data_IF_004285190081
#
_entry.id   IF_004285190081
#
_cell.length_a   1.000
_cell.length_b   1.000
_cell.length_c   1.000
_cell.angle_alpha   90.00
_cell.angle_beta   90.00
_cell.angle_gamma   90.00
#
_symmetry.space_group_name_H-M   'P 1'
#
loop_
_entity.id
_entity.type
_entity.pdbx_description
1 polymer ?
#
# COMPACT_ATOMS: atom_id res chain seq x y z
N UNK A 1 -24.59 -56.02 2.79
CA UNK A 1 -23.33 -55.68 2.84
C UNK A 1 -23.07 -54.19 2.18
N UNK A 2 -23.16 -52.95 3.22
CA UNK A 2 -22.68 -51.69 2.32
C UNK A 2 -21.31 -51.74 2.07
N UNK A 3 -20.83 -51.18 1.52
CA UNK A 3 -19.93 -50.93 0.90
C UNK A 3 -19.22 -49.75 1.62
N UNK A 4 -18.29 -49.72 2.69
CA UNK A 4 -17.58 -48.75 2.74
C UNK A 4 -16.55 -48.15 1.83
N UNK A 5 -17.07 -46.30 1.90
CA UNK A 5 -15.79 -45.89 0.49
C UNK A 5 -14.83 -45.62 1.41
N UNK A 6 -13.61 -45.60 1.06
CA UNK A 6 -12.44 -45.01 1.16
C UNK A 6 -12.64 -43.71 1.79
N UNK A 7 -12.23 -43.10 2.56
CA UNK A 7 -12.13 -41.69 2.36
C UNK A 7 -10.25 -41.92 2.31
N UNK A 8 -10.16 -40.98 1.00
CA UNK A 8 -8.87 -40.70 0.33
C UNK A 8 -8.19 -39.53 1.29
N UNK A 9 -7.65 -40.18 2.27
CA UNK A 9 -6.84 -39.34 3.22
C UNK A 9 -6.00 -38.31 2.10
N UNK A 10 -6.01 -36.95 2.19
CA UNK A 10 -4.92 -36.37 1.41
C UNK A 10 -3.63 -36.35 2.21
N UNK A 11 -3.17 -37.07 2.28
CA UNK A 11 -1.60 -37.46 2.40
C UNK A 11 -0.80 -35.94 1.65
N UNK A 12 -1.00 -34.93 2.66
CA UNK A 12 -0.11 -33.51 2.48
C UNK A 12 1.05 -34.29 2.16
N UNK A 13 2.22 -34.13 1.44
CA UNK A 13 3.51 -34.76 1.11
C UNK A 13 4.28 -33.92 2.48
N UNK A 14 5.09 -34.80 3.51
CA UNK A 14 6.25 -33.72 4.46
C UNK A 14 7.28 -32.89 3.87
N UNK A 15 7.19 -32.76 2.39
CA UNK A 15 7.77 -31.96 1.72
C UNK A 15 7.26 -30.15 1.29
N UNK A 16 5.94 -30.12 1.66
CA UNK A 16 5.36 -28.65 1.78
C UNK A 16 6.02 -28.23 2.92
N UNK A 17 7.13 -28.27 3.80
CA UNK A 17 7.82 -27.80 4.73
C UNK A 17 8.35 -27.06 3.77
N UNK A 18 9.40 -27.47 3.42
CA UNK A 18 10.15 -26.53 2.16
C UNK A 18 9.85 -25.81 1.00
N UNK A 19 8.36 -24.74 1.37
CA UNK A 19 8.27 -24.48 0.37
C UNK A 19 8.93 -22.95 0.19
N UNK A 20 9.88 -22.63 1.41
CA UNK A 20 10.86 -21.37 1.69
C UNK A 20 11.94 -22.04 0.74
N UNK A 21 12.04 -21.23 -0.69
CA UNK A 21 13.61 -21.04 -1.48
C UNK A 21 14.39 -19.99 -1.11
N UNK A 22 15.68 -20.12 -1.66
CA UNK A 22 16.32 -19.32 -1.81
C UNK A 22 16.82 -17.99 -0.29
N UNK A 23 16.93 -18.84 0.73
CA UNK A 23 16.53 -18.24 1.73
C UNK A 23 18.49 -17.64 2.00
N UNK A 24 18.06 -16.34 2.36
CA UNK A 24 19.60 -16.02 2.42
C UNK A 24 19.79 -14.84 3.44
N UNK A 25 20.97 -15.10 4.29
CA UNK A 25 20.86 -13.84 5.56
C UNK A 25 21.33 -12.68 5.06
N UNK A 26 20.71 -11.61 5.25
CA UNK A 26 20.94 -10.00 4.61
C UNK A 26 21.23 -9.39 5.82
N UNK A 27 20.93 -8.89 7.35
CA UNK A 27 21.25 -8.62 8.24
C UNK A 27 21.59 -9.71 9.59
N UNK A 28 22.53 -9.46 10.15
CA UNK A 28 22.96 -9.63 11.68
C UNK A 28 23.14 -8.95 12.78
N UNK A 29 22.24 -8.96 13.48
CA UNK A 29 22.47 -8.26 14.37
C UNK A 29 22.34 -9.15 15.88
N UNK A 30 22.90 -8.58 16.99
CA UNK A 30 23.04 -9.34 18.27
C UNK A 30 22.07 -9.98 18.80
N UNK A 31 20.10 -9.68 18.70
CA UNK A 31 19.58 -10.73 18.88
C UNK A 31 18.52 -10.98 18.15
N UNK A 32 18.84 -10.44 16.46
CA UNK A 32 17.45 -10.24 15.53
C UNK A 32 18.30 -10.83 14.19
N UNK A 33 18.08 -12.06 13.47
CA UNK A 33 18.44 -12.10 12.23
C UNK A 33 17.60 -11.89 10.97
N UNK A 34 17.83 -10.91 10.07
CA UNK A 34 17.26 -10.63 9.01
C UNK A 34 16.98 -11.40 7.68
N UNK A 35 16.44 -12.31 7.05
CA UNK A 35 16.69 -13.46 5.99
C UNK A 35 15.85 -12.89 5.09
N UNK A 36 16.54 -12.98 3.21
CA UNK A 36 15.41 -12.77 2.58
C UNK A 36 15.14 -13.80 1.93
N UNK A 37 14.17 -14.67 1.62
CA UNK A 37 13.40 -15.65 1.23
C UNK A 37 12.27 -15.73 0.17
N UNK A 38 12.12 -16.81 -0.61
CA UNK A 38 10.76 -16.51 -1.98
C UNK A 38 10.13 -18.16 -1.59
N UNK A 39 9.01 -17.52 -1.73
CA UNK A 39 7.51 -18.16 -1.53
C UNK A 39 6.93 -18.36 -2.75
N UNK A 40 5.91 -19.22 -3.62
CA UNK A 40 5.29 -19.18 -4.16
C UNK A 40 5.82 -18.41 -5.46
N UNK A 41 6.74 -18.04 -5.72
CA UNK A 41 7.09 -16.59 -6.07
C UNK A 41 7.77 -15.37 -6.32
N UNK A 42 7.54 -15.37 -5.03
CA UNK A 42 7.17 -14.07 -3.98
C UNK A 42 8.37 -13.68 -3.08
N UNK A 43 8.45 -12.56 -2.86
CA UNK A 43 10.06 -12.21 -2.06
C UNK A 43 9.75 -12.18 -0.20
N UNK A 44 9.63 -12.54 0.79
CA UNK A 44 9.77 -12.25 1.60
C UNK A 44 10.16 -11.97 2.56
N UNK A 45 10.57 -11.38 3.96
CA UNK A 45 11.95 -10.93 4.88
C UNK A 45 10.98 -11.79 6.16
N UNK A 46 12.07 -12.60 6.55
CA UNK A 46 12.08 -13.38 7.70
C UNK A 46 12.71 -12.90 8.74
N UNK A 47 12.13 -12.22 9.68
CA UNK A 47 12.70 -11.54 11.00
C UNK A 47 12.86 -12.97 11.97
N UNK A 48 13.63 -13.31 12.11
CA UNK A 48 14.46 -14.52 13.40
C UNK A 48 14.71 -14.04 14.15
N UNK A 49 14.57 -14.49 15.41
CA UNK A 49 15.81 -14.53 16.54
C UNK A 49 17.21 -15.27 16.48
N UNK A 50 17.77 -14.07 16.79
CA UNK A 50 19.48 -14.78 16.25
C UNK A 50 19.51 -16.12 17.79
N UNK A 51 20.33 -17.02 16.82
CA UNK A 51 20.84 -18.59 17.50
C UNK A 51 21.42 -18.40 19.44
N UNK A 52 22.50 -16.77 19.43
CA UNK A 52 22.45 -16.90 20.66
C UNK A 52 21.22 -16.46 21.96
N UNK A 53 20.15 -15.82 21.25
CA UNK A 53 19.13 -15.93 21.99
C UNK A 53 17.91 -16.24 21.92
N UNK A 54 17.66 -17.30 20.48
CA UNK A 54 16.72 -17.80 20.07
C UNK A 54 15.86 -18.92 21.12
N UNK A 55 17.22 -19.39 22.00
CA UNK A 55 16.34 -20.03 23.17
C UNK A 55 16.11 -19.50 24.66
N UNK A 56 16.09 -18.18 24.70
CA UNK A 56 15.63 -17.65 25.64
C UNK A 56 13.87 -17.49 25.72
N UNK A 57 13.49 -17.48 26.71
CA UNK A 57 12.05 -17.40 26.75
C UNK A 57 11.58 -16.14 26.72
N UNK A 58 12.40 -15.39 27.27
CA UNK A 58 11.99 -13.67 27.35
C UNK A 58 11.72 -13.36 25.72
N UNK A 59 12.85 -13.59 24.91
CA UNK A 59 12.93 -12.94 23.24
C UNK A 59 11.79 -13.87 22.62
N UNK A 60 11.79 -15.09 22.94
CA UNK A 60 10.41 -15.75 22.60
C UNK A 60 9.54 -14.81 22.73
N UNK A 61 8.47 -14.42 23.57
CA UNK A 61 7.84 -13.86 24.53
C UNK A 61 7.74 -12.39 23.60
N UNK A 62 8.63 -11.92 23.42
CA UNK A 62 9.17 -10.37 22.62
C UNK A 62 8.71 -10.61 21.67
N UNK A 63 9.25 -11.66 20.68
CA UNK A 63 8.66 -12.09 19.32
C UNK A 63 7.35 -11.94 19.03
N UNK A 64 6.73 -13.29 19.94
CA UNK A 64 5.13 -13.49 20.17
C UNK A 64 4.54 -12.22 19.81
N UNK A 65 4.52 -11.18 21.37
CA UNK A 65 4.20 -10.06 21.40
C UNK A 65 4.44 -9.01 19.84
N UNK A 66 5.89 -8.80 19.32
CA UNK A 66 5.98 -8.18 18.29
C UNK A 66 5.08 -8.52 17.42
N UNK A 67 4.92 -10.04 16.68
CA UNK A 67 3.90 -10.47 15.85
C UNK A 67 2.55 -10.22 16.15
N UNK A 68 1.79 -10.15 17.63
CA UNK A 68 1.12 -9.92 17.71
C UNK A 68 0.20 -8.74 17.32
N UNK A 69 1.18 -7.75 17.67
CA UNK A 69 0.97 -7.03 17.15
C UNK A 69 0.88 -6.15 15.68
N UNK A 70 2.03 -6.70 15.23
CA UNK A 70 2.07 -6.22 14.07
C UNK A 70 1.49 -6.78 12.71
N UNK A 71 0.55 -8.22 12.93
CA UNK A 71 -0.07 -9.11 12.30
C UNK A 71 -1.37 -7.63 12.12
N UNK A 72 -2.31 -7.50 12.92
CA UNK A 72 -3.20 -6.62 12.91
C UNK A 72 -2.87 -5.24 12.46
N UNK A 73 -1.88 -4.92 12.20
CA UNK A 73 -1.69 -3.66 11.62
C UNK A 73 -2.09 -3.86 9.83
N UNK A 74 -2.60 -2.99 9.40
CA UNK A 74 -3.61 -3.12 7.73
C UNK A 74 -3.58 -1.50 7.19
N UNK A 75 -2.04 -1.26 6.76
CA UNK A 75 -2.61 -0.18 6.17
C UNK A 75 -1.45 0.13 5.06
N UNK A 76 -1.34 1.04 3.86
CA UNK A 76 -0.49 0.99 2.45
C UNK A 76 0.85 1.63 3.08
N UNK A 77 1.34 2.04 4.02
CA UNK A 77 2.12 2.72 4.41
C UNK A 77 2.93 1.99 5.65
N UNK A 78 2.38 0.74 5.69
CA UNK A 78 2.96 -0.55 6.67
C UNK A 78 3.70 -1.49 6.22
N UNK A 79 4.67 -1.99 6.09
CA UNK A 79 4.88 -3.45 5.92
C UNK A 79 3.99 -4.17 6.39
N UNK A 80 3.50 -5.32 5.40
CA UNK A 80 2.48 -6.18 6.12
C UNK A 80 3.42 -7.64 6.64
N UNK A 81 2.68 -7.71 8.05
CA UNK A 81 3.44 -9.06 8.61
C UNK A 81 2.30 -10.12 8.35
N UNK A 82 2.54 -11.48 7.67
CA UNK A 82 1.91 -12.58 7.42
C UNK A 82 1.47 -13.46 8.58
N UNK A 83 2.56 -14.34 9.04
CA UNK A 83 2.72 -15.47 9.85
C UNK A 83 3.69 -15.16 10.73
N UNK A 84 3.52 -16.05 12.02
CA UNK A 84 4.83 -16.39 12.81
C UNK A 84 5.48 -17.96 12.22
N UNK A 85 6.26 -18.65 11.76
CA UNK A 85 6.78 -19.73 11.56
C UNK A 85 7.20 -20.14 11.83
N UNK A 86 8.03 -21.88 11.83
CA UNK A 86 9.16 -22.27 12.36
C UNK A 86 9.76 -22.70 11.14
N UNK A 87 11.42 -22.17 10.24
CA UNK A 87 11.56 -22.39 9.20
C UNK A 87 12.80 -23.14 9.51
N UNK A 88 12.95 -24.22 8.84
CA UNK A 88 14.28 -25.26 8.78
C UNK A 88 15.28 -24.36 8.29
N UNK A 89 16.01 -24.27 9.14
CA UNK A 89 17.55 -23.71 9.07
C UNK A 89 17.58 -22.53 9.63
N UNK A 90 16.83 -21.91 9.99
CA UNK A 90 16.11 -20.18 9.98
C UNK A 90 16.06 -20.19 11.48
N UNK A 91 15.24 -21.02 12.10
CA UNK A 91 14.37 -21.32 13.49
C UNK A 91 12.98 -20.64 13.50
N UNK A 92 12.03 -20.23 14.32
CA UNK A 92 10.95 -19.13 14.62
C UNK A 92 11.32 -17.77 13.93
N UNK A 93 10.31 -17.57 12.91
CA UNK A 93 10.41 -16.21 12.42
C UNK A 93 9.18 -15.25 12.09
N UNK A 94 9.04 -14.45 12.19
CA UNK A 94 8.06 -13.15 11.49
C UNK A 94 7.61 -13.06 10.41
N UNK A 95 7.09 -13.62 9.26
CA UNK A 95 6.89 -13.48 7.79
C UNK A 95 6.60 -12.38 7.36
N UNK A 96 7.25 -11.68 6.83
CA UNK A 96 6.45 -9.55 6.81
C UNK A 96 6.60 -9.52 5.01
N UNK A 97 6.13 -8.51 4.37
CA UNK A 97 6.46 -8.19 2.93
C UNK A 97 7.76 -7.87 2.41
N UNK A 98 8.21 -8.28 1.99
CA UNK A 98 9.77 -7.65 1.07
C UNK A 98 9.41 -6.73 0.64
N UNK A 99 10.14 -5.31 0.74
CA UNK A 99 9.76 -3.99 0.12
C UNK A 99 10.98 -3.86 -1.06
N UNK A 100 10.59 -3.79 -2.01
CA UNK A 100 12.31 -3.39 -3.08
C UNK A 100 11.82 -1.73 -2.76
N UNK A 101 12.79 -0.60 -2.19
CA UNK A 101 12.98 -0.07 -1.63
C UNK A 101 14.29 0.39 -1.16
N UNK A 102 14.43 1.45 -0.36
CA UNK A 102 16.04 2.15 -0.33
C UNK A 102 15.21 2.78 1.04
N UNK A 103 15.90 2.64 2.38
CA UNK A 103 15.63 3.40 3.85
C UNK A 103 15.81 5.29 3.06
N UNK A 104 15.00 5.66 4.25
CA UNK A 104 14.58 6.91 4.09
C UNK A 104 16.50 7.51 4.21
N UNK A 105 16.91 7.34 4.79
CA UNK A 105 18.32 7.93 5.29
C UNK A 105 19.08 8.15 3.96
N UNK A 106 19.25 7.20 2.93
CA UNK A 106 19.54 6.81 1.80
C UNK A 106 18.90 7.88 0.58
N UNK A 107 17.34 7.48 0.46
CA UNK A 107 16.68 8.43 0.09
C UNK A 107 16.91 9.76 0.44
N UNK A 108 17.23 10.34 1.38
CA UNK A 108 17.53 12.02 1.70
C UNK A 108 18.62 11.76 1.17
N UNK A 109 19.79 11.21 1.41
CA UNK A 109 21.25 11.18 0.50
C UNK A 109 20.93 11.83 -1.35
N UNK A 110 19.38 10.88 -2.21
CA UNK A 110 19.60 11.47 -3.29
C UNK A 110 18.85 12.98 -3.72
N UNK A 111 19.16 13.60 -2.40
CA UNK A 111 18.56 15.18 -2.34
C UNK A 111 16.82 15.31 -2.93
N UNK A 112 15.96 14.71 -2.95
CA UNK A 112 14.87 14.75 -3.71
C UNK A 112 14.35 15.98 -3.24
N UNK A 113 13.18 16.29 -4.58
CA UNK A 113 12.22 17.51 -4.43
C UNK A 113 11.79 17.89 -2.91
N UNK A 114 11.05 19.16 -2.97
CA UNK A 114 10.60 19.46 -1.79
C UNK A 114 9.17 18.76 -1.64
N UNK A 115 8.69 18.82 -2.82
CA UNK A 115 7.54 18.20 -3.23
C UNK A 115 7.47 16.69 -2.72
N UNK A 116 8.44 16.26 -3.39
CA UNK A 116 8.87 14.55 -3.04
C UNK A 116 8.88 14.52 -1.20
N UNK A 117 9.72 15.25 -0.69
CA UNK A 117 9.70 15.10 0.84
C UNK A 117 8.28 15.19 1.30
N UNK A 118 7.59 16.22 0.74
CA UNK A 118 6.15 16.59 1.45
C UNK A 118 5.08 15.50 0.91
N UNK A 119 5.55 14.63 -0.07
CA UNK A 119 4.13 13.44 0.04
C UNK A 119 5.06 12.50 0.93
N UNK A 120 6.14 11.97 0.71
CA UNK A 120 6.56 10.96 1.88
C UNK A 120 6.63 11.51 3.28
N UNK A 121 6.04 12.71 3.53
CA UNK A 121 6.11 12.92 5.29
C UNK A 121 4.64 12.48 5.38
N UNK A 122 3.52 13.29 4.43
CA UNK A 122 2.74 12.84 4.82
C UNK A 122 1.70 11.81 4.45
N UNK A 123 2.56 10.68 3.92
CA UNK A 123 2.35 9.02 4.14
C UNK A 123 2.55 8.37 5.43
N UNK A 124 4.03 8.80 5.63
CA UNK A 124 4.39 9.08 6.70
C UNK A 124 3.33 9.04 8.64
N UNK A 125 2.63 10.33 8.09
CA UNK A 125 1.96 11.13 8.93
C UNK A 125 0.25 9.94 9.21
N UNK A 126 -0.04 10.03 7.99
CA UNK A 126 -1.20 8.70 7.65
C UNK A 126 -0.85 7.33 8.31
N UNK A 127 0.16 6.88 8.31
CA UNK A 127 1.13 5.74 8.34
C UNK A 127 0.59 5.97 10.74
N UNK A 128 1.53 6.83 10.65
CA UNK A 128 1.50 7.20 12.38
C UNK A 128 0.12 7.30 12.64
N UNK A 129 -0.66 8.26 11.98
CA UNK A 129 -2.26 8.76 12.62
C UNK A 129 -2.97 7.14 13.13
N UNK A 130 -2.56 6.48 11.56
CA UNK A 130 -3.60 4.65 12.13
C UNK A 130 -2.98 4.11 13.35
N UNK A 131 -1.49 4.06 13.34
CA UNK A 131 -1.37 3.37 14.61
C UNK A 131 -1.71 3.92 16.02
N UNK A 132 -1.71 5.15 15.99
CA UNK A 132 -1.97 6.05 16.90
C UNK A 132 -3.57 5.80 17.40
N UNK A 133 -4.42 5.58 16.38
CA UNK A 133 -6.01 5.22 15.94
C UNK A 133 -5.70 4.09 17.10
N UNK A 134 -5.54 3.44 16.63
CA UNK A 134 -5.28 2.13 17.35
C UNK A 134 -4.19 1.73 18.68
N UNK A 135 -4.28 3.17 19.86
CA UNK A 135 -3.58 3.44 20.44
C UNK A 135 -2.06 2.76 20.62
N UNK A 136 -1.28 2.60 19.59
CA UNK A 136 0.14 2.27 19.66
C UNK A 136 0.85 3.36 19.43
N UNK A 137 2.42 3.22 19.65
CA UNK A 137 3.28 4.16 19.54
C UNK A 137 4.36 3.14 18.71
N UNK A 138 5.21 4.25 18.06
CA UNK A 138 5.83 3.47 17.38
C UNK A 138 7.33 3.14 18.70
N UNK A 139 7.61 4.70 18.56
CA UNK A 139 8.99 4.58 19.51
C UNK A 139 10.20 4.78 19.21
N UNK A 140 10.30 4.07 17.83
CA UNK A 140 11.88 3.81 17.11
C UNK A 140 11.77 4.21 15.92
N UNK A 141 11.40 5.47 15.77
CA UNK A 141 10.92 6.04 14.65
C UNK A 141 12.44 6.72 14.26
N UNK A 142 13.00 5.83 13.51
CA UNK A 142 14.67 6.39 12.34
C UNK A 142 14.37 5.98 11.31
N UNK A 143 15.05 7.17 10.41
CA UNK A 143 15.38 6.27 9.02
C UNK A 143 16.18 5.37 8.50
N UNK A 144 15.91 4.40 8.93
CA UNK A 144 16.28 2.72 9.30
C UNK A 144 15.12 2.27 9.09
N UNK A 145 14.34 2.47 9.83
CA UNK A 145 12.82 1.73 10.17
C UNK A 145 11.32 2.57 8.85
N UNK A 146 12.27 3.06 8.33
CA UNK A 146 11.30 4.05 6.67
C UNK A 146 11.44 3.64 5.90
N UNK A 147 11.31 2.47 4.77
CA UNK A 147 11.49 2.21 3.83
C UNK A 147 10.62 3.21 2.71
N UNK A 148 11.53 3.53 1.07
CA UNK A 148 10.82 4.47 0.31
C UNK A 148 10.92 3.50 -0.89
N UNK A 149 9.96 3.07 -1.23
CA UNK A 149 9.42 2.41 -2.34
C UNK A 149 10.33 2.58 -3.54
N UNK A 150 10.90 1.79 -4.28
CA UNK A 150 11.69 2.47 -6.13
C UNK A 150 10.58 2.57 -6.76
N UNK A 151 9.29 1.54 -6.76
CA UNK A 151 8.47 2.04 -7.77
C UNK A 151 7.49 3.03 -6.86
N UNK A 152 7.75 4.61 -7.19
CA UNK A 152 6.32 5.30 -7.05
C UNK A 152 7.07 5.96 -5.41
N UNK A 153 7.82 5.94 -4.81
CA UNK A 153 8.36 6.88 -3.67
C UNK A 153 7.24 6.40 -2.35
N UNK A 154 6.83 5.44 -2.42
CA UNK A 154 5.87 5.40 -1.10
C UNK A 154 6.51 5.18 0.11
N UNK A 155 5.77 5.58 0.52
CA UNK A 155 6.27 5.18 2.19
C UNK A 155 6.20 3.73 2.91
N UNK A 156 7.10 2.51 3.30
CA UNK A 156 6.67 1.59 4.47
C UNK A 156 7.21 1.56 5.77
N UNK A 157 6.49 1.30 6.76
CA UNK A 157 6.94 1.88 8.01
C UNK A 157 7.23 0.29 8.01
N UNK A 158 8.04 0.38 8.81
CA UNK A 158 9.02 -1.36 9.43
C UNK A 158 9.29 -1.33 10.63
N UNK A 159 9.29 -2.41 11.50
CA UNK A 159 9.62 -2.51 12.57
C UNK A 159 9.33 -2.51 13.88
N UNK A 160 8.11 -3.29 14.18
CA UNK A 160 7.53 -2.64 15.76
C UNK A 160 7.63 -3.59 17.05
N UNK A 161 9.07 -3.38 17.26
CA UNK A 161 9.63 -4.61 18.21
C UNK A 161 9.73 -3.80 19.66
N UNK A 162 10.02 -2.35 19.67
CA UNK A 162 10.25 -1.94 20.51
C UNK A 162 8.76 -1.12 21.07
N UNK A 163 7.65 -1.46 20.10
CA UNK A 163 6.21 -1.08 20.53
C UNK A 163 5.79 -1.70 21.50
N UNK A 164 5.90 -3.14 21.22
CA UNK A 164 5.96 -4.57 22.40
C UNK A 164 6.83 -4.56 23.75
N UNK A 165 7.82 -4.32 23.95
CA UNK A 165 8.62 -4.38 24.83
C UNK A 165 8.25 -3.17 26.27
N UNK A 166 8.29 -2.13 25.56
CA UNK A 166 7.37 -1.14 26.67
C UNK A 166 6.59 -0.98 27.48
N UNK A 167 5.24 -1.94 27.21
CA UNK A 167 4.11 -2.16 27.50
C UNK A 167 4.58 -3.41 28.79
N UNK A 168 5.65 -4.08 29.17
CA UNK A 168 5.76 -5.13 29.81
C UNK A 168 6.69 -4.95 30.85
N UNK A 169 7.53 -3.72 30.86
CA UNK A 169 8.71 -3.91 31.41
C UNK A 169 8.99 -2.50 31.99
N UNK A 170 8.28 -1.44 31.70
CA UNK A 170 8.92 0.15 32.09
C UNK A 170 7.37 0.94 31.69
N UNK A 171 6.84 0.80 33.22
CA UNK A 171 5.34 1.87 32.87
C UNK A 171 5.72 3.04 32.29
N UNK A 172 6.22 3.52 30.77
CA UNK A 172 6.24 4.36 30.14
C UNK A 172 5.29 4.64 29.48
N UNK A 173 4.33 5.63 29.63
CA UNK A 173 3.39 5.99 28.85
C UNK A 173 3.48 5.59 27.37
N UNK A 174 2.01 4.99 27.01
CA UNK A 174 2.11 4.91 25.15
C UNK A 174 2.10 6.62 25.00
N UNK A 175 3.31 7.30 24.71
CA UNK A 175 3.04 8.76 24.57
C UNK A 175 2.99 9.42 22.76
N UNK A 176 1.97 9.17 22.24
CA UNK A 176 2.30 9.60 20.67
C UNK A 176 2.98 10.71 20.44
N UNK A 177 3.62 12.01 21.14
CA UNK A 177 4.74 13.00 21.52
C UNK A 177 5.96 12.41 20.88
N UNK A 178 6.69 10.96 21.34
CA UNK A 178 7.76 10.83 20.89
C UNK A 178 8.16 10.61 19.19
N UNK A 179 6.45 10.01 18.67
CA UNK A 179 7.10 9.48 16.99
C UNK A 179 6.36 10.98 16.61
N UNK A 180 6.27 11.89 17.20
CA UNK A 180 6.02 13.44 16.49
C UNK A 180 7.41 13.97 16.51
N UNK A 181 8.05 14.20 17.93
CA UNK A 181 9.66 14.37 17.68
C UNK A 181 10.83 13.99 16.47
N UNK A 182 10.35 12.38 16.50
CA UNK A 182 11.07 11.82 15.62
C UNK A 182 10.99 12.61 14.34
N UNK A 183 9.51 12.47 13.92
CA UNK A 183 9.43 13.32 12.65
C UNK A 183 9.99 15.01 12.48
N UNK A 184 9.73 15.68 13.71
CA UNK A 184 10.60 16.72 13.87
C UNK A 184 11.72 16.94 13.08
N UNK A 185 12.61 15.80 14.03
CA UNK A 185 13.82 15.63 13.37
C UNK A 185 14.09 15.05 12.48
N UNK A 186 12.71 14.15 11.34
CA UNK A 186 13.14 13.55 10.16
C UNK A 186 13.22 14.45 9.15
N UNK A 187 12.26 15.63 9.67
CA UNK A 187 12.06 16.39 8.80
C UNK A 187 11.83 17.81 8.94
N UNK A 188 12.71 18.86 9.31
CA UNK A 188 13.04 20.09 9.69
C UNK A 188 12.59 20.85 8.91
N UNK A 189 12.85 20.70 7.90
CA UNK A 189 12.06 21.86 6.92
C UNK A 189 10.30 21.55 6.59
N UNK A 190 9.88 20.73 6.86
CA UNK A 190 8.56 20.08 6.45
C UNK A 190 7.46 20.13 8.09
N UNK A 191 8.07 19.60 8.81
CA UNK A 191 7.37 19.45 9.93
C UNK A 191 6.95 20.55 10.97
N UNK A 192 6.38 21.70 11.36
CA UNK A 192 5.90 22.97 12.00
C UNK A 192 6.99 22.52 14.01
N UNK A 193 7.83 23.07 14.03
CA UNK A 193 8.28 23.53 15.22
C UNK A 193 7.52 23.58 16.34
N UNK A 194 7.16 23.03 17.54
CA UNK A 194 6.22 22.96 18.76
C UNK A 194 5.80 21.61 19.06
N UNK A 195 5.47 22.05 20.67
CA UNK A 195 4.92 20.51 21.26
C UNK A 195 3.17 20.07 20.44
N UNK A 196 2.84 19.53 19.85
CA UNK A 196 2.05 18.82 19.52
C UNK A 196 1.58 17.03 20.42
N UNK A 197 0.47 16.72 20.91
CA UNK A 197 -0.14 16.39 21.81
C UNK A 197 -0.51 14.99 20.67
N UNK A 198 -0.69 15.07 19.71
CA UNK A 198 -0.97 13.83 19.02
C UNK A 198 -1.16 14.68 17.77
N UNK A 199 -0.98 13.60 16.34
CA UNK A 199 -0.84 13.60 14.74
C UNK A 199 -1.82 14.85 14.70
N UNK A 200 -3.12 14.23 15.06
CA UNK A 200 -4.22 15.21 14.56
C UNK A 200 -4.25 16.92 15.12
N UNK A 201 -3.56 16.98 15.70
CA UNK A 201 -3.17 18.35 16.09
C UNK A 201 -2.23 19.49 15.36
N UNK A 202 -1.06 18.44 15.00
CA UNK A 202 -0.26 18.44 14.06
C UNK A 202 -0.33 18.43 12.20
N UNK A 203 -1.63 17.95 11.93
CA UNK A 203 -2.48 18.05 10.96
C UNK A 203 -2.69 19.07 10.50
N UNK A 204 -3.77 19.51 11.62
CA UNK A 204 -4.28 20.91 11.83
C UNK A 204 -3.40 21.98 11.97
N UNK A 205 -2.42 21.90 12.41
CA UNK A 205 -1.29 23.45 11.82
C UNK A 205 -0.60 23.08 10.60
N UNK A 206 -0.74 21.70 9.94
CA UNK A 206 -0.53 21.87 8.32
C UNK A 206 -1.33 22.06 7.33
N UNK A 207 -2.26 21.76 7.90
CA UNK A 207 -3.73 22.28 7.15
C UNK A 207 -3.86 23.62 7.12
N UNK A 208 -4.03 23.91 8.06
CA UNK A 208 -3.84 25.95 8.63
C UNK A 208 -2.99 26.90 7.97
N UNK A 209 -1.82 26.44 7.93
CA UNK A 209 -0.88 26.55 6.71
C UNK A 209 -1.12 27.07 5.45
N UNK A 210 -1.09 25.51 4.76
CA UNK A 210 -1.60 25.39 3.59
C UNK A 210 -3.03 25.84 3.15
N UNK A 211 -4.12 26.14 3.94
CA UNK A 211 -5.46 26.78 3.89
C UNK A 211 -4.86 28.30 3.66
N UNK A 212 -4.19 28.80 4.91
CA UNK A 212 -3.80 30.49 4.72
C UNK A 212 -3.30 31.00 3.43
N UNK A 213 -2.10 29.85 2.74
CA UNK A 213 -1.64 30.05 1.38
C UNK A 213 -2.47 30.03 0.44
N UNK A 214 -3.61 29.62 0.50
CA UNK A 214 -4.21 29.24 -0.72
C UNK A 214 -5.26 30.75 -0.75
N UNK A 215 -5.97 30.79 0.76
CA UNK A 215 -6.95 31.59 0.25
C UNK A 215 -6.62 32.77 1.27
N UNK A 216 -5.41 33.35 1.40
CA UNK A 216 -5.16 34.87 1.21
C UNK A 216 -4.98 35.62 0.14
N UNK A 217 -4.97 34.67 -1.32
CA UNK A 217 -4.79 35.37 -2.46
C UNK A 217 -5.88 35.26 -2.98
N UNK A 218 -7.35 34.16 -2.87
CA UNK A 218 -8.29 34.24 -2.77
C UNK A 218 -8.93 34.93 -2.29
N UNK A 219 -9.22 35.41 -1.02
CA UNK A 219 -9.75 36.84 -0.08
C UNK A 219 -9.18 37.71 -1.18
N UNK A 220 -7.81 38.52 -1.55
CA UNK A 220 -7.28 39.57 -1.77
C UNK A 220 -8.17 39.67 -3.53
N UNK A 221 -7.67 38.45 -4.06
CA UNK A 221 -8.23 39.04 -5.71
C UNK A 221 -9.91 38.67 -5.04
N UNK A 222 -10.71 38.29 -4.77
CA UNK A 222 -11.82 38.81 -4.16
C UNK A 222 -12.30 39.95 -3.64
N UNK A 223 -11.49 40.79 -3.04
CA UNK A 223 -11.61 41.72 -2.62
C UNK A 223 -11.56 42.62 -3.47
N UNK A 224 -9.81 43.10 -4.28
CA UNK A 224 -10.04 43.52 -5.29
C UNK A 224 -11.21 43.25 -6.89
N UNK A 225 -11.38 42.13 -7.00
CA UNK A 225 -13.01 41.64 -7.51
C UNK A 225 -14.26 42.41 -7.26
N UNK A 226 -14.09 42.77 -6.11
CA UNK A 226 -15.41 43.27 -5.33
C UNK A 226 -15.10 44.71 -5.72
N UNK A 227 -14.11 45.39 -5.14
CA UNK A 227 -13.88 46.38 -5.26
C UNK A 227 -13.75 47.06 -7.00
N UNK A 228 -13.02 46.14 -7.78
CA UNK A 228 -13.38 46.43 -9.51
C UNK A 228 -14.77 46.54 -9.95
N UNK A 229 -15.80 45.62 -9.24
CA UNK A 229 -17.50 45.43 -9.28
C UNK A 229 -18.07 46.46 -9.18
N UNK A 230 -17.72 47.11 -7.57
CA UNK A 230 -18.17 48.37 -7.48
C UNK A 230 -17.87 49.61 -7.98
N UNK A 231 -16.48 49.68 -8.56
CA UNK A 231 -16.34 51.11 -9.66
C UNK A 231 -17.20 50.26 -10.47
N UNK A 232 -16.78 49.47 -11.46
CA UNK A 232 -17.43 49.33 -12.50
C UNK A 232 -19.16 49.45 -12.52
N UNK A 233 -19.67 49.19 -11.05
CA UNK A 233 -21.51 48.94 -10.91
C UNK A 233 -21.52 50.61 -10.91
N UNK A 234 -20.80 51.76 -10.28
CA UNK A 234 -20.75 52.97 -10.00
C UNK A 234 -20.31 53.56 -11.06
N UNK A 235 -20.07 53.22 -12.29
CA UNK A 235 -19.63 53.72 -13.54
C UNK A 235 -20.84 53.56 -14.52
N UNK A 236 -21.28 52.46 -14.18
CA UNK A 236 -22.30 51.77 -15.27
C UNK A 236 -23.63 51.62 -14.78
N UNK A 237 -24.38 52.08 -13.77
CA UNK A 237 -25.36 52.32 -13.23
C UNK A 237 -26.14 53.23 -14.36
N UNK A 238 -25.62 54.06 -15.24
CA UNK A 238 -26.01 55.12 -16.06
C UNK A 238 -26.52 54.70 -17.69
N UNK A 239 -25.98 53.14 -18.23
CA UNK A 239 -26.51 53.00 -19.25
C UNK A 239 -26.61 52.14 -19.63
N UNK A 240 -26.45 50.94 -19.32
CA UNK A 240 -27.08 49.82 -19.84
C UNK A 240 -27.31 48.12 -19.01
N UNK A 241 -28.99 48.57 -18.27
CA UNK A 241 -29.13 47.31 -17.40
C UNK A 241 -30.08 46.07 -18.07
N UNK A 242 -30.12 45.92 -19.28
CA UNK A 242 -30.78 44.52 -19.68
C UNK A 242 -30.09 44.27 -20.40
N UNK A 243 -29.53 44.23 -21.58
CA UNK A 243 -28.91 43.57 -22.54
C UNK A 243 -27.43 42.76 -22.12
N UNK A 244 -27.22 43.66 -20.83
CA UNK A 244 -25.60 42.75 -20.37
C UNK A 244 -26.22 41.44 -19.12
N UNK A 245 -27.43 41.40 -18.73
CA UNK A 245 -28.12 40.48 -18.33
C UNK A 245 -28.23 39.50 -19.05
N UNK A 246 -28.47 39.70 -20.48
CA UNK A 246 -29.30 38.35 -20.89
C UNK A 246 -27.60 37.62 -21.51
N UNK A 247 -26.62 38.66 -21.46
CA UNK A 247 -25.23 38.30 -22.17
C UNK A 247 -24.52 37.37 -21.08
N UNK A 248 -25.09 37.92 -20.03
CA UNK A 248 -24.34 37.49 -18.25
C UNK A 248 -24.73 35.98 -18.44
N UNK A 249 -25.89 35.91 -18.20
CA UNK A 249 -26.69 34.66 -18.48
C UNK A 249 -26.78 33.52 -19.39
N UNK A 250 -26.57 33.83 -20.73
CA UNK A 250 -26.04 33.14 -21.78
C UNK A 250 -24.59 32.81 -21.60
N UNK A 251 -23.70 33.35 -20.99
CA UNK A 251 -22.13 33.30 -20.65
C UNK A 251 -22.30 31.99 -19.60
N UNK A 252 -23.46 31.93 -18.53
CA UNK A 252 -23.24 31.35 -17.50
C UNK A 252 -23.99 29.72 -18.22
N UNK A 253 -25.06 29.88 -19.07
CA UNK A 253 -25.30 28.59 -19.76
C UNK A 253 -24.19 28.18 -20.54
N UNK A 254 -23.25 28.62 -21.51
CA UNK A 254 -22.22 28.30 -22.10
C UNK A 254 -21.41 27.24 -21.21
N UNK A 255 -21.10 28.07 -19.62
CA UNK A 255 -20.16 27.42 -19.11
C UNK A 255 -20.49 26.58 -18.43
N UNK A 256 -21.56 26.06 -18.03
CA UNK A 256 -22.59 25.19 -17.69
C UNK A 256 -22.91 23.81 -18.34
N UNK A 257 -22.91 24.26 -19.83
CA UNK A 257 -23.05 23.27 -20.92
C UNK A 257 -21.63 23.06 -20.90
N UNK A 258 -20.40 23.15 -21.02
CA UNK A 258 -19.08 22.94 -21.19
C UNK A 258 -18.42 22.58 -20.16
N UNK A 259 -19.15 22.81 -19.01
CA UNK A 259 -18.61 21.78 -17.62
C UNK A 259 -19.40 20.21 -18.08
N UNK A 260 -20.69 20.36 -18.32
CA UNK A 260 -21.69 18.86 -18.39
C UNK A 260 -20.87 18.21 -19.38
N UNK A 261 -20.21 18.78 -20.61
CA UNK A 261 -19.69 18.00 -22.06
C UNK A 261 -18.69 17.55 -21.11
N UNK A 262 -18.12 18.05 -20.42
CA UNK A 262 -16.21 17.80 -19.79
C UNK A 262 -16.92 16.46 -18.89
N UNK A 263 -17.78 16.69 -18.11
CA UNK A 263 -17.50 15.33 -17.38
C UNK A 263 -18.32 14.17 -18.13
N UNK A 264 -19.11 14.16 -19.01
CA UNK A 264 -19.87 12.81 -19.90
C UNK A 264 -18.22 12.64 -20.31
N UNK A 265 -17.90 13.32 -21.21
CA UNK A 265 -16.60 12.86 -21.54
C UNK A 265 -16.02 12.07 -20.91
N UNK A 266 -15.72 12.94 -18.98
CA UNK A 266 -14.63 11.92 -18.62
C UNK A 266 -15.52 10.77 -18.04
N UNK A 267 -16.71 10.55 -17.66
CA UNK A 267 -17.51 9.65 -17.58
C UNK A 267 -17.44 8.66 -18.59
N UNK A 268 -17.59 9.15 -19.80
CA UNK A 268 -17.30 8.01 -21.32
C UNK A 268 -16.22 7.65 -21.27
N UNK A 269 -14.95 8.09 -20.85
CA UNK A 269 -13.59 7.77 -20.75
C UNK A 269 -13.32 7.11 -19.88
N UNK A 270 -13.40 6.81 -18.99
CA UNK A 270 -13.63 6.11 -17.80
C UNK A 270 -14.15 5.08 -17.64
N UNK A 271 -15.95 4.61 -18.61
CA UNK A 271 -16.82 3.51 -19.15
C UNK A 271 -15.74 2.44 -20.35
N UNK A 272 -15.26 3.80 -21.37
CA UNK A 272 -14.57 2.96 -22.17
C UNK A 272 -13.08 2.05 -21.69
N UNK A 273 -12.68 2.81 -20.65
CA UNK A 273 -11.57 2.34 -19.61
C UNK A 273 -11.55 1.04 -18.62
N UNK A 274 -13.06 1.25 -18.01
CA UNK A 274 -13.24 -0.01 -17.54
C UNK A 274 -14.14 -1.31 -19.01
N UNK A 275 -14.52 -1.01 -19.49
CA UNK A 275 -14.44 -2.15 -20.79
C UNK A 275 -13.49 -2.44 -21.06
N UNK A 276 -12.33 -1.85 -21.08
CA UNK A 276 -11.18 -2.28 -22.00
C UNK A 276 -10.39 -3.24 -20.59
N UNK A 277 -10.49 -2.61 -19.49
CA UNK A 277 -9.84 -3.46 -18.71
C UNK A 277 -10.69 -4.96 -18.08
N UNK A 278 -12.35 -4.68 -18.42
CA UNK A 278 -12.91 -6.13 -18.32
C UNK A 278 -12.66 -7.10 -19.50
N UNK A 279 -12.36 -6.33 -20.84
CA UNK A 279 -11.86 -6.90 -22.08
C UNK A 279 -10.53 -7.91 -21.93
N UNK A 280 -9.41 -7.11 -20.81
CA UNK A 280 -8.09 -7.68 -20.73
C UNK A 280 -8.55 -8.48 -19.60
N UNK A 281 -9.14 -8.69 -18.92
CA UNK A 281 -8.91 -10.19 -17.70
C UNK A 281 -9.98 -10.79 -17.98
N UNK A 282 -10.63 -10.75 -19.13
CA UNK A 282 -11.37 -11.75 -19.71
C UNK A 282 -10.31 -12.74 -20.59
N UNK A 283 -10.01 -11.85 -21.48
CA UNK A 283 -8.87 -12.40 -21.60
C UNK A 283 -7.66 -13.55 -20.84
N UNK A 284 -7.30 -12.49 -20.19
CA UNK A 284 -6.02 -13.11 -19.41
C UNK A 284 -7.02 -14.72 -18.29
N UNK A 285 -7.85 -14.37 -17.52
CA UNK A 285 -8.55 -15.24 -17.16
C UNK A 285 -8.95 -16.92 -17.98
N UNK A 286 -9.16 -16.00 -19.07
CA UNK A 286 -9.54 -17.48 -20.53
C UNK A 286 -7.98 -18.22 -20.66
N UNK A 287 -6.77 -17.45 -20.54
CA UNK A 287 -5.20 -18.25 -20.71
C UNK A 287 -5.22 -18.56 -19.47
N UNK A 288 -5.83 -18.23 -18.44
CA UNK A 288 -5.18 -18.27 -17.01
C UNK A 288 -6.21 -19.72 -16.83
N UNK A 289 -7.07 -20.43 -17.25
CA UNK A 289 -8.20 -21.11 -17.19
C UNK A 289 -7.47 -22.47 -18.38
N UNK A 290 -6.44 -22.01 -19.37
CA UNK A 290 -5.73 -23.11 -20.09
C UNK A 290 -4.64 -23.50 -19.66
N UNK A 291 -4.46 -22.66 -18.51
CA UNK A 291 -2.70 -22.92 -17.68
C UNK A 291 -3.53 -24.26 -16.59
N UNK A 292 -4.86 -23.54 -16.24
CA UNK A 292 -5.36 -24.25 -14.75
C UNK A 292 -5.84 -25.97 -15.85
N UNK A 293 -6.34 -26.11 -16.70
CA UNK A 293 -7.28 -27.28 -17.30
C UNK A 293 -5.86 -28.29 -17.97
N UNK A 294 -4.62 -27.51 -18.41
CA UNK A 294 -3.89 -28.04 -18.93
C UNK A 294 -3.74 -30.06 -18.65
N UNK A 295 -3.50 -29.92 -16.86
CA UNK A 295 -3.60 -31.39 -16.61
C UNK A 295 -4.61 -31.82 -15.83
N UNK A 296 -5.36 -33.15 -15.36
CA UNK A 296 -5.93 -33.02 -14.27
C UNK A 296 -5.89 -33.13 -12.70
N UNK A 297 -4.10 -33.70 -13.05
CA UNK A 297 -3.27 -33.26 -11.56
C UNK A 297 -1.71 -34.03 -12.06
N UNK A 298 -1.66 -33.61 -10.90
CA UNK A 298 0.05 -33.71 -10.76
C UNK A 298 0.74 -34.75 -9.61
N UNK A 299 1.52 -35.76 -10.01
CA UNK A 299 1.98 -36.60 -9.06
C UNK A 299 3.15 -36.15 -8.50
N UNK A 300 3.17 -36.01 -7.20
CA UNK A 300 4.09 -35.25 -6.36
C UNK A 300 5.62 -36.19 -6.10
N UNK A 301 5.50 -37.27 -6.45
CA UNK A 301 6.68 -38.70 -6.73
C UNK A 301 7.29 -38.52 -7.70
N UNK A 302 6.64 -37.78 -9.66
CA UNK A 302 7.32 -37.82 -10.38
C UNK A 302 7.68 -36.40 -10.63
N UNK A 303 9.48 -36.20 -10.67
CA UNK A 303 9.98 -35.17 -10.76
C UNK A 303 9.80 -34.51 -12.10
N UNK A 304 9.62 -34.79 -13.47
CA UNK A 304 8.96 -34.49 -14.07
C UNK A 304 7.47 -34.05 -14.53
N UNK A 305 6.69 -34.31 -13.39
CA UNK A 305 5.45 -33.85 -13.11
C UNK A 305 5.57 -32.74 -12.19
N UNK A 306 6.10 -32.89 -11.25
CA UNK A 306 6.41 -31.87 -10.41
C UNK A 306 7.31 -30.50 -11.34
N UNK A 307 8.11 -30.70 -12.55
CA UNK A 307 8.60 -29.65 -12.64
C UNK A 307 7.39 -29.11 -13.57
N UNK A 308 6.62 -30.16 -14.62
CA UNK A 308 5.40 -29.29 -15.26
C UNK A 308 4.54 -28.58 -14.52
N UNK A 309 4.53 -29.14 -13.00
CA UNK A 309 3.46 -27.98 -12.17
C UNK A 309 3.75 -26.97 -12.18
N UNK A 310 5.47 -26.57 -11.51
CA UNK A 310 6.09 -25.48 -11.88
C UNK A 310 6.28 -24.60 -12.58
N UNK A 311 6.10 -25.28 -13.68
CA UNK A 311 6.41 -24.09 -15.11
C UNK A 311 4.78 -23.54 -15.12
N UNK A 312 3.50 -24.64 -15.00
CA UNK A 312 2.52 -24.02 -15.40
C UNK A 312 2.01 -22.92 -14.16
N UNK A 313 2.98 -22.77 -12.96
CA UNK A 313 2.48 -21.64 -11.82
C UNK A 313 3.51 -20.44 -12.61
N UNK A 314 4.83 -20.77 -13.15
CA UNK A 314 5.16 -19.65 -14.09
C UNK A 314 4.44 -19.05 -15.18
N UNK A 315 4.48 -19.88 -15.83
CA UNK A 315 3.14 -19.57 -16.76
C UNK A 315 2.05 -18.62 -16.15
N UNK A 316 1.58 -19.05 -15.10
CA UNK A 316 0.54 -18.28 -14.47
C UNK A 316 0.60 -16.94 -14.01
N UNK A 317 1.78 -16.55 -13.47
CA UNK A 317 2.45 -15.53 -12.79
C UNK A 317 2.86 -14.72 -14.21
N UNK A 318 3.72 -15.15 -15.06
CA UNK A 318 3.78 -14.42 -16.37
C UNK A 318 2.29 -13.42 -17.03
N UNK A 319 1.62 -14.45 -17.04
CA UNK A 319 -0.15 -13.42 -17.34
C UNK A 319 -0.80 -12.74 -16.46
N UNK A 320 -0.24 -12.90 -14.79
CA UNK A 320 -0.79 -11.82 -13.81
C UNK A 320 0.47 -10.87 -14.29
N UNK A 321 1.94 -10.84 -14.36
CA UNK A 321 2.13 -9.75 -14.81
C UNK A 321 2.20 -8.94 -15.86
N UNK A 322 1.82 -9.76 -16.43
CA UNK A 322 1.10 -8.81 -17.98
C UNK A 322 -0.41 -8.25 -17.61
N UNK A 323 -0.79 -8.74 -17.11
CA UNK A 323 -1.84 -7.49 -16.27
C UNK A 323 -2.11 -6.83 -15.76
N UNK A 324 -0.77 -7.25 -14.56
CA UNK A 324 -0.50 -5.62 -14.28
C UNK A 324 0.12 -4.92 -14.79
N UNK A 325 0.80 -4.86 -15.70
CA UNK A 325 1.31 -3.50 -17.01
C UNK A 325 0.15 -2.99 -17.42
N UNK A 326 -0.65 -3.93 -17.71
CA UNK A 326 -1.80 -3.19 -18.65
C UNK A 326 -2.57 -2.37 -18.02
N UNK A 327 -2.54 -2.57 -16.91
CA UNK A 327 -3.11 -2.01 -15.40
C UNK A 327 -2.82 -0.49 -15.25
N UNK A 328 -1.20 -0.94 -15.17
CA UNK A 328 -0.46 0.48 -14.83
C UNK A 328 -0.72 1.35 -16.07
N UNK A 329 -0.87 1.02 -17.73
CA UNK A 329 -0.68 1.49 -18.49
C UNK A 329 -2.07 2.47 -18.49
N UNK A 330 -3.08 1.67 -18.27
CA UNK A 330 -4.52 2.08 -17.78
C UNK A 330 -4.56 3.40 -16.71
N UNK A 331 -3.78 3.20 -15.40
CA UNK A 331 -3.69 3.89 -14.71
C UNK A 331 -2.98 5.05 -15.12
N UNK A 332 -2.10 5.40 -15.90
CA UNK A 332 -1.32 6.30 -16.18
C UNK A 332 -1.73 7.10 -17.62
N UNK A 333 -3.14 7.01 -17.71
CA UNK A 333 -4.11 7.56 -18.33
C UNK A 333 -5.01 8.94 -17.51
N UNK A 334 -5.05 8.31 -16.49
CA UNK A 334 -5.49 9.39 -15.22
C UNK A 334 -4.10 10.65 -14.76
N UNK A 335 -5.14 11.88 -14.58
CA UNK A 335 -3.71 12.69 -13.80
C UNK A 335 -3.36 11.88 -12.27
N UNK A 336 -2.30 11.83 -11.56
CA UNK A 336 -2.72 11.86 -10.06
C UNK A 336 -3.79 12.27 -8.87
N UNK A 337 -4.23 13.37 -9.44
CA UNK A 337 -5.66 13.93 -8.29
C UNK A 337 -7.07 13.36 -8.66
N UNK A 338 -6.95 12.76 -10.03
CA UNK A 338 -8.37 12.34 -10.93
C UNK A 338 -9.06 11.45 -9.30
N UNK A 339 -10.17 12.00 -9.12
CA UNK A 339 -11.17 11.16 -8.52
C UNK A 339 -11.39 9.58 -8.85
N UNK A 340 -11.85 9.68 -10.46
CA UNK A 340 -11.61 8.63 -10.95
C UNK A 340 -10.48 7.29 -11.18
N UNK A 341 -9.47 7.95 -11.05
CA UNK A 341 -8.35 7.16 -10.05
C UNK A 341 -8.55 6.15 -9.78
N UNK A 342 -9.02 6.00 -8.29
CA UNK A 342 -9.18 5.62 -7.35
C UNK A 342 -10.25 4.43 -7.06
N UNK A 343 -11.51 4.90 -7.83
CA UNK A 343 -12.91 4.28 -8.34
C UNK A 343 -11.87 3.39 -9.62
N UNK A 344 -11.16 3.79 -10.24
CA UNK A 344 -10.68 2.49 -10.95
C UNK A 344 -9.68 1.40 -10.43
N UNK A 345 -8.85 1.87 -9.71
CA UNK A 345 -8.35 1.18 -8.73
C UNK A 345 -9.19 0.27 -8.24
N UNK A 346 -10.07 0.80 -7.08
CA UNK A 346 -10.92 0.25 -6.11
C UNK A 346 -11.21 -1.25 -7.24
N UNK A 347 -11.63 -0.79 -8.85
CA UNK A 347 -12.90 -2.17 -9.25
C UNK A 347 -11.57 -2.66 -9.69
N UNK A 348 -10.60 -2.45 -10.30
CA UNK A 348 -9.59 -3.66 -10.70
C UNK A 348 -9.21 -4.45 -9.71
N UNK A 349 -9.03 -4.09 -8.28
CA UNK A 349 -8.58 -4.59 -7.43
C UNK A 349 -9.62 -5.84 -6.62
N UNK A 350 -10.76 -5.66 -7.12
CA UNK A 350 -12.11 -6.24 -6.75
C UNK A 350 -11.54 -7.32 -7.76
N UNK A 351 -11.79 -6.88 -9.12
CA UNK A 351 -11.76 -7.81 -10.17
C UNK A 351 -10.39 -8.82 -10.26
N UNK A 352 -9.41 -8.44 -9.32
CA UNK A 352 -8.20 -9.07 -9.70
C UNK A 352 -8.22 -10.22 -8.61
N UNK A 353 -9.00 -9.80 -7.54
CA UNK A 353 -8.90 -10.80 -6.42
C UNK A 353 -9.92 -12.04 -6.79
N UNK A 354 -10.98 -11.33 -7.13
CA UNK A 354 -12.12 -12.25 -7.37
C UNK A 354 -11.81 -13.35 -8.39
N UNK A 355 -10.77 -13.05 -9.29
CA UNK A 355 -9.88 -14.12 -10.80
C UNK A 355 -9.18 -14.71 -9.84
N UNK A 356 -8.08 -14.49 -9.05
CA UNK A 356 -6.75 -14.66 -7.97
C UNK A 356 -7.86 -15.85 -7.20
N UNK A 357 -8.87 -15.80 -6.04
CA UNK A 357 -9.41 -16.06 -5.53
C UNK A 357 -10.30 -17.31 -6.45
N UNK A 358 -10.45 -17.27 -7.26
CA UNK A 358 -11.62 -18.57 -7.86
C UNK A 358 -10.14 -19.43 -8.31
N UNK A 359 -8.97 -19.12 -9.25
CA UNK A 359 -7.98 -19.56 -10.31
C UNK A 359 -7.23 -20.27 -9.07
N UNK A 360 -6.12 -20.16 -8.30
CA UNK A 360 -5.18 -20.25 -7.81
C UNK A 360 -5.82 -21.49 -7.05
N UNK A 361 -6.79 -21.95 -6.39
CA UNK A 361 -6.98 -22.89 -5.00
C UNK A 361 -7.62 -24.17 -6.35
N UNK A 362 -8.08 -24.07 -7.96
CA UNK A 362 -7.91 -25.02 -8.55
C UNK A 362 -6.64 -25.30 -9.08
N UNK A 363 -5.86 -24.44 -9.37
CA UNK A 363 -4.29 -25.08 -9.63
C UNK A 363 -3.96 -25.63 -8.72
N UNK A 364 -3.52 -25.41 -7.39
CA UNK A 364 -2.88 -25.52 -6.07
C UNK A 364 -3.94 -26.74 -5.52
N UNK A 365 -4.76 -27.57 -6.12
CA UNK A 365 -6.14 -28.34 -5.75
C UNK A 365 -5.55 -29.66 -6.68
N UNK A 366 -4.71 -29.54 -7.44
CA UNK A 366 -4.05 -30.44 -8.97
C UNK A 366 -3.24 -31.72 -8.70
N UNK A 367 -2.64 -30.87 -7.33
CA UNK A 367 -1.48 -31.82 -6.54
C UNK A 367 -1.84 -32.89 -5.83
N UNK A 368 -1.57 -34.15 -6.75
CA UNK A 368 -1.86 -35.92 -6.18
C UNK A 368 -0.72 -35.95 -5.41
N UNK A 369 -0.85 -36.54 -3.98
CA UNK A 369 0.28 -37.49 -3.30
C UNK A 369 0.75 -38.84 -3.80
#
# INVERSE_FOLDING_TARGET
>A
MVNSSSSSDFIVPSDFSSQWRDISLVQNHSRTQIYLATRYGRRFVLKALAPEVASLTDYQLQQEQEFQLAIQLVHPNIAATYSLEEIDGVGRCIVQEWIDGITLGEWLRTKPSKAARKRVFSQLLDALEYIHSLQLVHHDLKPDNILITRNGANVKLIDFGLSATDATITSVPNDPRKDIEALQRLFPDICPKGHFTNIAALRKVLNRRNRLMFLLPVLLSAIFLAAAAALLYISWQERQSEQQRIDELNAQIAAYEERERAQLEKQKRYEAMCAQMDSILAQERAQSLKIVNRRKSYDTRDPEEMTAYFDAWDDWNDIMESYNMQRDSLMNLFDETDPLREQFWQRWMHLYLDMYNELVPQLTGKLKS
#
